data_IF_188357607676
#
_entry.id   IF_188357607676
#
_cell.length_a   1.000
_cell.length_b   1.000
_cell.length_c   1.000
_cell.angle_alpha   90.00
_cell.angle_beta   90.00
_cell.angle_gamma   90.00
#
_symmetry.space_group_name_H-M   'P 1'
#
loop_
_entity.id
_entity.type
_entity.pdbx_description
1 polymer ?
#
# COMPACT_ATOMS: atom_id res chain seq x y z
N UNK A 1 -11.02 32.83 -21.82
CA UNK A 1 -10.22 32.88 -20.98
C UNK A 1 -10.56 31.22 -20.12
N UNK A 2 -9.33 30.27 -20.35
CA UNK A 2 -9.49 29.26 -19.68
C UNK A 2 -9.41 28.95 -17.95
N UNK A 3 -10.65 28.77 -17.41
CA UNK A 3 -10.26 28.76 -15.89
C UNK A 3 -9.30 27.62 -15.10
N UNK A 4 -8.78 28.65 -14.79
CA UNK A 4 -7.33 28.00 -13.92
C UNK A 4 -8.15 26.66 -13.34
N UNK A 5 -7.98 25.16 -13.60
CA UNK A 5 -7.94 23.83 -12.93
C UNK A 5 -7.08 23.92 -11.02
N UNK A 6 -8.40 23.88 -10.49
CA UNK A 6 -8.37 23.95 -9.08
C UNK A 6 -7.51 22.80 -8.49
N UNK A 7 -6.41 23.39 -8.39
CA UNK A 7 -5.27 21.98 -7.42
C UNK A 7 -5.61 21.66 -6.54
N UNK A 8 -6.24 19.98 -6.51
CA UNK A 8 -6.62 19.43 -5.62
C UNK A 8 -5.98 19.66 -4.50
N UNK A 9 -6.32 19.98 -3.31
CA UNK A 9 -5.67 19.61 -1.97
C UNK A 9 -4.85 18.52 -1.91
N UNK A 10 -3.46 18.88 -1.87
CA UNK A 10 -2.74 17.46 -1.38
C UNK A 10 -3.10 16.79 -0.20
N UNK A 11 -3.72 16.08 -0.66
CA UNK A 11 -4.46 15.27 1.06
C UNK A 11 -3.15 14.42 1.60
N UNK A 12 -3.25 14.17 2.64
CA UNK A 12 -2.20 13.85 3.48
C UNK A 12 -1.60 12.45 2.67
N UNK A 13 -0.57 12.33 2.67
CA UNK A 13 0.46 11.02 1.75
C UNK A 13 0.31 10.26 2.81
N UNK A 14 -0.74 9.08 2.26
CA UNK A 14 -0.69 8.18 3.55
C UNK A 14 0.71 7.12 3.20
N UNK A 15 1.21 7.56 1.90
CA UNK A 15 2.54 6.37 1.48
C UNK A 15 3.31 7.24 1.48
N UNK A 16 4.28 7.72 3.05
CA UNK A 16 5.40 8.02 2.48
C UNK A 16 6.86 7.70 2.75
N UNK A 17 8.08 8.23 2.40
CA UNK A 17 9.15 7.87 2.67
C UNK A 17 9.43 6.55 3.69
N UNK A 18 8.45 6.60 4.90
CA UNK A 18 9.18 6.28 5.92
C UNK A 18 8.63 4.93 5.96
N UNK A 19 7.45 4.42 5.03
CA UNK A 19 6.61 2.97 4.84
C UNK A 19 7.63 2.58 3.82
N UNK A 20 8.33 3.69 2.82
CA UNK A 20 8.94 3.02 1.50
C UNK A 20 10.63 2.55 2.01
N UNK A 21 10.89 3.26 3.22
CA UNK A 21 12.05 2.57 4.08
C UNK A 21 11.68 1.45 4.45
N UNK A 22 10.50 1.10 5.18
CA UNK A 22 10.23 0.00 5.80
C UNK A 22 9.83 -1.11 4.93
N UNK A 23 9.52 -1.08 4.27
CA UNK A 23 9.47 -2.35 3.33
C UNK A 23 10.69 -2.54 2.68
N UNK A 24 11.94 -1.57 2.71
CA UNK A 24 13.30 -1.86 1.69
C UNK A 24 14.00 -2.38 2.86
N UNK A 25 13.38 -2.21 4.52
CA UNK A 25 14.28 -2.79 5.44
C UNK A 25 14.09 -4.61 5.66
N UNK A 26 12.28 -4.76 5.45
CA UNK A 26 11.60 -5.36 5.58
C UNK A 26 12.69 -6.28 4.79
N UNK A 27 12.43 -6.35 3.44
CA UNK A 27 13.04 -6.85 2.17
C UNK A 27 14.50 -7.76 2.46
N UNK A 28 15.14 -6.39 2.94
CA UNK A 28 16.87 -6.46 3.48
C UNK A 28 16.94 -7.17 4.21
N UNK A 29 16.18 -7.66 5.35
CA UNK A 29 16.34 -8.12 6.72
C UNK A 29 16.17 -9.64 6.64
N UNK A 30 16.85 -10.69 7.03
CA UNK A 30 16.57 -11.75 7.66
C UNK A 30 15.99 -12.25 8.74
N UNK A 31 15.92 -11.20 10.20
CA UNK A 31 15.62 -11.66 11.33
C UNK A 31 13.94 -11.15 11.54
N UNK A 32 13.45 -12.37 11.41
CA UNK A 32 11.79 -12.86 11.88
C UNK A 32 11.43 -11.22 13.06
N UNK A 33 12.00 -11.14 13.89
CA UNK A 33 11.34 -10.17 15.03
C UNK A 33 11.48 -9.01 14.21
N UNK A 34 12.45 -8.16 13.64
CA UNK A 34 12.51 -7.24 12.82
C UNK A 34 11.78 -7.43 11.68
N UNK A 35 11.20 -8.12 10.97
CA UNK A 35 10.48 -8.14 10.26
C UNK A 35 9.04 -7.93 10.21
N UNK A 36 8.59 -8.76 11.63
CA UNK A 36 7.38 -8.80 12.31
C UNK A 36 7.30 -7.41 12.99
N UNK A 37 8.38 -6.81 13.26
CA UNK A 37 8.07 -5.35 14.02
C UNK A 37 7.49 -3.98 12.99
N UNK A 38 8.36 -4.54 11.51
CA UNK A 38 8.50 -3.47 10.07
C UNK A 38 6.90 -3.64 9.77
N UNK A 39 6.39 -4.99 10.11
CA UNK A 39 5.17 -5.26 9.71
C UNK A 39 4.01 -4.69 9.70
N UNK A 40 4.20 -4.77 11.41
CA UNK A 40 2.79 -4.66 12.10
C UNK A 40 2.93 -2.82 12.42
N UNK A 41 3.66 -2.58 12.91
CA UNK A 41 4.05 -0.68 12.60
C UNK A 41 3.92 0.10 11.57
N UNK A 42 4.24 -0.32 10.54
CA UNK A 42 4.60 0.16 9.07
C UNK A 42 3.66 0.06 8.14
N UNK A 43 4.13 -1.63 8.03
CA UNK A 43 3.73 -2.03 6.17
C UNK A 43 1.72 -2.25 6.31
N UNK A 44 2.22 -3.20 7.49
CA UNK A 44 0.39 -3.74 7.60
C UNK A 44 -0.89 -2.49 7.45
N UNK A 45 -0.37 -1.16 8.40
CA UNK A 45 -1.23 -0.28 8.59
C UNK A 45 -1.39 0.35 6.79
N UNK A 46 -0.40 0.62 6.69
CA UNK A 46 -0.54 1.36 4.89
C UNK A 46 -1.58 0.43 4.07
N UNK A 47 -0.71 -0.63 3.93
CA UNK A 47 -1.17 -1.87 3.16
C UNK A 47 -2.68 -1.97 3.29
N UNK A 48 -3.29 -1.96 4.17
CA UNK A 48 -4.71 -1.85 4.33
C UNK A 48 -5.51 -0.40 4.01
N UNK A 49 -5.20 0.59 4.39
CA UNK A 49 -5.18 2.05 4.26
C UNK A 49 -5.44 1.99 2.54
N UNK A 50 -3.94 1.36 2.03
CA UNK A 50 -3.88 1.30 0.21
C UNK A 50 -5.33 0.33 -0.09
N UNK A 51 -5.43 -0.67 0.66
CA UNK A 51 -6.98 -1.14 -0.21
C UNK A 51 -8.06 -0.61 0.15
N UNK A 52 -8.44 -0.25 1.15
CA UNK A 52 -9.48 0.66 1.50
C UNK A 52 -9.90 1.67 0.75
N UNK A 53 -8.88 2.34 0.55
CA UNK A 53 -8.63 3.30 -0.84
C UNK A 53 -9.07 3.09 -1.82
N UNK A 54 -8.86 1.82 -2.67
CA UNK A 54 -9.61 1.16 -3.79
C UNK A 54 -10.97 1.28 -3.50
N UNK A 55 -11.21 0.00 -2.49
CA UNK A 55 -12.66 -0.17 -2.52
C UNK A 55 -13.67 0.78 -2.49
N UNK A 56 -13.25 2.07 -1.93
CA UNK A 56 -13.82 3.38 -1.91
C UNK A 56 -13.60 4.14 -3.24
N UNK A 57 -12.51 4.03 -3.78
CA UNK A 57 -12.11 4.92 -4.90
C UNK A 57 -13.31 3.97 -6.42
N UNK A 58 -13.47 3.06 -5.94
CA UNK A 58 -14.13 1.99 -6.82
C UNK A 58 -15.70 1.51 -6.43
N UNK A 59 -16.08 2.18 -5.55
CA UNK A 59 -17.45 2.15 -4.92
C UNK A 59 -17.73 0.01 -4.53
N UNK A 60 -16.94 -0.33 -4.32
CA UNK A 60 -17.29 -1.70 -4.01
C UNK A 60 -17.88 -1.94 -2.31
N UNK A 61 -18.00 -1.02 -1.60
CA UNK A 61 -18.47 -1.33 -0.32
C UNK A 61 -19.92 -1.55 -0.44
N UNK A 62 -20.42 -1.55 -1.50
CA UNK A 62 -22.01 -2.00 -1.42
C UNK A 62 -22.02 -3.75 -1.75
N UNK A 63 -20.87 -4.45 -2.22
CA UNK A 63 -20.52 -5.74 -2.46
C UNK A 63 -20.51 -6.36 -1.55
N UNK A 64 -21.28 -7.69 -1.51
CA UNK A 64 -21.46 -8.85 -0.08
C UNK A 64 -20.39 -9.35 0.18
N UNK A 65 -19.75 -9.53 -0.32
CA UNK A 65 -18.25 -10.21 -0.67
C UNK A 65 -17.20 -9.35 -0.43
N UNK A 66 -17.15 -7.90 -0.04
CA UNK A 66 -16.27 -7.37 0.05
C UNK A 66 -15.00 -6.71 0.87
N UNK A 67 -15.23 -7.66 2.20
CA UNK A 67 -14.49 -7.77 3.20
C UNK A 67 -13.91 -9.25 3.04
N UNK A 68 -14.16 -10.43 2.43
CA UNK A 68 -12.99 -11.07 2.22
C UNK A 68 -12.09 -10.85 1.06
N UNK A 69 -12.84 -9.95 -0.09
CA UNK A 69 -11.47 -9.70 -0.94
C UNK A 69 -10.91 -8.74 -0.35
N UNK A 70 -11.28 -8.08 0.65
CA UNK A 70 -9.61 -7.24 0.49
C UNK A 70 -8.80 -8.04 1.94
N UNK A 71 -9.03 -8.72 2.63
CA UNK A 71 -8.36 -9.67 3.14
C UNK A 71 -7.69 -10.58 2.32
N UNK A 72 -8.50 -10.95 0.84
CA UNK A 72 -7.17 -11.97 0.57
C UNK A 72 -6.60 -10.92 -0.77
N UNK A 73 -6.45 -9.20 -0.85
CA UNK A 73 -5.52 -8.39 -1.11
C UNK A 73 -4.39 -8.24 -0.68
N UNK A 74 -4.98 -8.07 0.80
CA UNK A 74 -3.89 -8.18 1.74
C UNK A 74 -2.81 -8.86 2.52
N UNK A 75 -3.35 -10.74 2.04
CA UNK A 75 -2.51 -11.49 2.13
C UNK A 75 -1.77 -11.62 0.73
N UNK A 76 -2.27 -11.19 -0.56
CA UNK A 76 -1.41 -11.46 -1.52
C UNK A 76 -0.46 -9.87 -1.30
N UNK A 77 -0.51 -9.01 -1.51
CA UNK A 77 -0.07 -8.13 -0.77
C UNK A 77 1.27 -8.60 -0.13
N UNK A 78 1.39 -9.19 1.42
CA UNK A 78 2.66 -9.98 1.84
C UNK A 78 3.15 -10.44 1.44
N UNK A 79 2.30 -11.26 0.50
CA UNK A 79 3.18 -12.87 -0.30
C UNK A 79 4.01 -11.96 -1.35
N UNK A 80 3.46 -10.88 -2.13
CA UNK A 80 4.98 -10.74 -3.14
C UNK A 80 5.81 -9.26 -2.40
N UNK A 81 5.80 -9.03 -1.07
CA UNK A 81 6.69 -8.01 -0.56
C UNK A 81 7.65 -8.53 -1.17
N UNK A 82 8.03 -9.86 -0.62
CA UNK A 82 9.54 -10.35 -0.70
C UNK A 82 9.98 -10.04 -2.10
N UNK A 83 9.04 -9.92 -3.17
CA UNK A 83 9.72 -9.84 -4.37
C UNK A 83 9.74 -8.38 -5.35
N UNK A 84 9.67 -7.31 -4.36
CA UNK A 84 9.69 -6.10 -4.33
C UNK A 84 11.25 -5.80 -4.19
N UNK A 85 11.68 -5.00 -5.89
CA UNK A 85 12.96 -4.42 -5.65
C UNK A 85 13.07 -3.34 -6.01
N UNK A 86 14.03 -2.39 -4.94
CA UNK A 86 13.37 -0.71 -4.43
C UNK A 86 14.24 0.32 -5.93
N UNK A 87 15.25 -1.16 -6.74
CA UNK A 87 16.27 -0.41 -7.52
C UNK A 87 15.46 -0.14 -8.93
N UNK A 88 13.85 -1.18 -9.19
CA UNK A 88 13.85 -0.82 -10.07
C UNK A 88 12.61 0.05 -10.06
N UNK A 89 11.79 0.27 -9.17
CA UNK A 89 10.82 1.12 -8.38
C UNK A 89 10.22 1.57 -7.67
N UNK A 90 9.74 2.79 -7.16
CA UNK A 90 9.05 2.88 -5.70
C UNK A 90 7.86 2.28 -5.37
N UNK A 91 8.34 2.02 -3.86
CA UNK A 91 7.36 0.96 -3.32
C UNK A 91 5.95 1.17 -4.00
N UNK A 92 5.47 2.09 -3.36
CA UNK A 92 4.17 3.06 -4.32
C UNK A 92 3.46 3.00 -5.09
N UNK A 93 4.61 3.17 -6.29
CA UNK A 93 4.20 2.64 -7.84
C UNK A 93 4.06 1.53 -7.86
N UNK A 94 5.24 0.82 -7.82
CA UNK A 94 4.77 -0.84 -7.60
C UNK A 94 3.62 -1.21 -6.92
N UNK A 95 3.25 -1.32 -5.67
CA UNK A 95 1.87 -1.72 -5.06
C UNK A 95 1.29 -1.41 -5.73
N UNK A 96 0.94 0.05 -6.18
CA UNK A 96 -0.70 0.74 -6.50
C UNK A 96 -0.86 0.40 -7.86
N UNK A 97 0.09 -0.20 -8.58
CA UNK A 97 -0.61 -1.48 -10.01
C UNK A 97 -0.82 -2.49 -9.94
N UNK A 98 -0.64 -3.14 -8.40
CA UNK A 98 -0.80 -4.54 -8.31
C UNK A 98 -2.03 -4.83 -7.75
N UNK A 99 -2.08 -3.81 -7.20
CA UNK A 99 -3.52 -3.67 -6.27
C UNK A 99 -4.83 -2.81 -7.44
N UNK A 100 -4.15 -2.70 -8.54
CA UNK A 100 -5.48 -2.02 -9.66
C UNK A 100 -5.76 -3.04 -10.47
#
# INVERSE_FOLDING_TARGET
MPKPRKRRAKGKQYFTKEHENAIIKYVASTDIRERSYLYNEFIGPVFSEMVDKIVYTYKFTTLPNIADLQDECKVWLVTILPKYNPEKAKAFSYFSVITK
#
